data_IF_977320678016
#
_entry.id   IF_977320678016
#
_cell.length_a   1.000
_cell.length_b   1.000
_cell.length_c   1.000
_cell.angle_alpha   90.00
_cell.angle_beta   90.00
_cell.angle_gamma   90.00
#
_symmetry.space_group_name_H-M   'P 1'
#
loop_
_entity.id
_entity.type
_entity.pdbx_description
1 polymer ?
#
# COMPACT_ATOMS: atom_id res chain seq x y z
N UNK A 1 -9.62 14.05 -20.43
CA UNK A 1 -9.53 14.21 -18.91
C UNK A 1 -8.29 13.13 -18.77
N UNK A 2 -7.41 13.10 -18.51
CA UNK A 2 -5.90 12.02 -18.71
C UNK A 2 -6.11 10.75 -18.08
N UNK A 3 -6.33 11.67 -16.61
CA UNK A 3 -6.59 10.97 -15.17
C UNK A 3 -7.62 9.76 -15.22
N UNK A 4 -9.16 10.41 -16.16
CA UNK A 4 -10.26 9.53 -16.13
C UNK A 4 -9.83 8.47 -16.91
N UNK A 5 -8.97 8.97 -18.22
CA UNK A 5 -8.62 8.22 -19.12
C UNK A 5 -8.22 6.56 -18.69
N UNK A 6 -7.10 6.87 -17.97
CA UNK A 6 -6.32 5.59 -16.95
C UNK A 6 -7.13 5.31 -16.27
N UNK A 7 -7.60 5.67 -15.11
CA UNK A 7 -8.52 5.14 -14.48
C UNK A 7 -9.65 4.50 -14.95
N UNK A 8 -10.39 4.50 -15.90
CA UNK A 8 -11.16 3.86 -16.60
C UNK A 8 -10.76 2.79 -16.96
N UNK A 9 -9.71 2.80 -18.04
CA UNK A 9 -9.15 1.59 -18.18
C UNK A 9 -8.85 0.33 -17.59
N UNK A 10 -8.51 0.49 -16.28
CA UNK A 10 -8.67 -0.42 -15.01
C UNK A 10 -10.04 -0.43 -14.42
N UNK A 11 -11.07 0.46 -14.99
CA UNK A 11 -12.33 -0.33 -14.49
C UNK A 11 -12.47 0.60 -12.80
N UNK A 12 -11.53 1.77 -12.62
CA UNK A 12 -11.68 3.26 -11.45
C UNK A 12 -12.69 4.11 -12.93
N UNK A 13 -12.64 4.91 -11.48
CA UNK A 13 -13.26 6.38 -12.12
C UNK A 13 -12.71 7.45 -11.20
N UNK A 14 -12.54 8.58 -12.01
CA UNK A 14 -12.32 10.15 -11.08
C UNK A 14 -13.57 10.51 -10.44
N UNK A 15 -12.99 10.97 -8.88
CA UNK A 15 -14.24 11.03 -7.96
C UNK A 15 -14.74 12.74 -8.57
N UNK A 16 -16.07 13.07 -8.58
CA UNK A 16 -16.45 14.25 -8.61
C UNK A 16 -16.21 14.99 -7.85
N UNK A 17 -15.23 16.17 -7.68
CA UNK A 17 -15.04 16.92 -6.36
C UNK A 17 -14.88 18.38 -7.10
N UNK A 18 -15.79 19.08 -7.73
CA UNK A 18 -15.77 20.24 -8.78
C UNK A 18 -15.24 21.39 -8.10
N UNK A 19 -15.68 21.60 -6.61
CA UNK A 19 -15.39 22.35 -5.77
C UNK A 19 -13.39 22.58 -5.46
N UNK A 20 -12.91 21.45 -5.53
CA UNK A 20 -11.96 21.45 -5.32
C UNK A 20 -10.49 21.29 -6.23
N UNK A 21 -10.18 22.10 -6.24
CA UNK A 21 -8.88 23.03 -7.94
C UNK A 21 -8.13 21.85 -7.99
N UNK A 22 -7.19 21.87 -6.53
CA UNK A 22 -5.83 21.67 -6.45
C UNK A 22 -5.71 19.73 -6.39
N UNK A 23 -6.68 18.81 -5.89
CA UNK A 23 -6.36 18.07 -5.63
C UNK A 23 -7.92 16.85 -5.88
N UNK A 24 -7.37 15.73 -6.65
CA UNK A 24 -8.20 14.65 -7.36
C UNK A 24 -8.01 13.70 -6.43
N UNK A 25 -9.65 12.58 -6.66
CA UNK A 25 -9.29 11.46 -6.42
C UNK A 25 -9.99 10.26 -7.16
N UNK A 26 -9.38 9.34 -7.30
CA UNK A 26 -9.61 8.51 -8.17
C UNK A 26 -9.99 7.08 -7.13
N UNK A 27 -11.14 6.12 -7.25
CA UNK A 27 -11.76 5.00 -6.96
C UNK A 27 -10.98 3.73 -7.07
N UNK A 28 -10.71 2.81 -5.86
CA UNK A 28 -10.37 2.01 -5.76
C UNK A 28 -11.01 0.56 -5.36
N UNK A 29 -11.84 -0.02 -6.59
CA UNK A 29 -12.18 -1.14 -6.23
C UNK A 29 -11.29 -2.73 -6.34
N UNK A 30 -11.23 -2.83 -4.84
CA UNK A 30 -10.38 -4.04 -5.23
C UNK A 30 -11.09 -4.79 -5.21
N UNK A 31 -10.43 -5.83 -6.68
CA UNK A 31 -11.37 -7.17 -6.64
C UNK A 31 -11.34 -8.40 -5.05
N UNK A 32 -12.26 -9.43 -5.21
CA UNK A 32 -12.04 -10.27 -4.29
C UNK A 32 -10.62 -11.07 -4.53
N UNK A 33 -9.52 -11.18 -3.58
CA UNK A 33 -8.60 -11.67 -3.92
C UNK A 33 -7.27 -11.50 -4.26
N UNK A 34 -7.58 -9.47 -4.69
CA UNK A 34 -6.46 -8.76 -5.20
C UNK A 34 -5.95 -8.62 -3.46
N UNK A 35 -4.44 -7.84 -4.47
CA UNK A 35 -3.66 -7.87 -3.54
C UNK A 35 -4.24 -6.13 -2.34
N UNK A 36 -3.84 -5.84 -0.96
CA UNK A 36 -4.10 -5.42 0.06
C UNK A 36 -4.00 -3.97 -0.95
N UNK A 37 -4.73 -2.93 -0.87
CA UNK A 37 -4.74 -1.10 -1.67
C UNK A 37 -3.33 -0.58 -1.20
N UNK A 38 -2.99 -0.99 -0.22
CA UNK A 38 -1.67 -0.09 0.76
C UNK A 38 -0.44 -0.35 -0.40
N UNK A 39 -0.52 -1.82 -1.18
CA UNK A 39 0.86 -2.23 -2.17
C UNK A 39 0.43 -1.34 -3.61
N UNK A 40 -0.59 -1.15 -3.22
CA UNK A 40 -0.74 0.07 -5.12
C UNK A 40 0.18 1.45 -4.54
N UNK A 41 0.10 1.81 -3.06
CA UNK A 41 0.93 2.86 -2.53
C UNK A 41 2.39 2.90 -3.02
N UNK A 42 2.69 1.80 -2.20
CA UNK A 42 4.10 1.13 -2.12
C UNK A 42 4.55 0.67 -3.81
N UNK A 43 4.05 0.24 -4.82
CA UNK A 43 4.34 0.10 -5.85
C UNK A 43 4.48 1.51 -6.70
N UNK A 44 3.83 2.55 -6.36
CA UNK A 44 3.74 3.99 -6.74
C UNK A 44 5.39 4.43 -6.53
N UNK A 45 5.38 4.20 -5.01
CA UNK A 45 6.63 4.86 -4.15
C UNK A 45 7.85 4.71 -4.74
N UNK A 46 7.88 3.15 -4.96
CA UNK A 46 8.93 2.45 -5.55
C UNK A 46 9.24 2.57 -7.13
N UNK A 47 7.86 3.18 -7.93
CA UNK A 47 8.03 3.63 -9.12
C UNK A 47 8.44 5.17 -9.39
N UNK A 48 8.96 5.90 -8.03
CA UNK A 48 9.75 7.32 -7.72
C UNK A 48 8.30 7.97 -8.08
N UNK A 49 6.97 7.41 -7.70
CA UNK A 49 5.88 8.60 -7.56
C UNK A 49 5.74 8.81 -6.07
N UNK A 50 5.83 10.44 -5.89
CA UNK A 50 5.63 10.49 -4.16
C UNK A 50 4.27 11.78 -4.26
N UNK A 51 3.93 11.91 -3.64
CA UNK A 51 2.83 12.74 -2.81
C UNK A 51 1.22 11.81 -2.90
N UNK A 52 1.23 10.57 -3.67
CA UNK A 52 0.00 10.03 -3.83
C UNK A 52 -0.24 9.72 -2.52
N UNK A 53 -1.73 9.62 -1.69
CA UNK A 53 -2.33 9.21 -0.80
C UNK A 53 -3.20 7.88 -0.91
N UNK A 54 -3.15 6.97 -0.17
CA UNK A 54 -4.08 6.06 -0.65
C UNK A 54 -5.07 6.07 0.73
N UNK A 55 -6.29 6.27 0.65
CA UNK A 55 -7.42 6.07 2.04
C UNK A 55 -8.75 4.84 1.35
N UNK A 56 -8.12 4.17 2.50
CA UNK A 56 -9.17 2.94 2.63
C UNK A 56 -10.28 3.16 3.39
N UNK A 57 -11.21 2.97 2.85
CA UNK A 57 -12.42 3.15 3.24
C UNK A 57 -12.67 1.58 4.53
N UNK A 58 -12.60 1.66 5.51
CA UNK A 58 -12.66 0.73 6.89
C UNK A 58 -12.86 1.18 8.11
N UNK A 59 -13.68 0.55 8.99
CA UNK A 59 -13.68 0.71 10.39
C UNK A 59 -12.62 1.13 11.06
N UNK A 60 -11.61 1.11 10.68
CA UNK A 60 -10.30 0.88 11.54
C UNK A 60 -9.89 2.46 12.17
N UNK A 61 -9.78 2.64 13.51
CA UNK A 61 -9.50 3.69 14.34
C UNK A 61 -8.03 4.00 14.46
N UNK A 62 -7.82 5.44 14.64
CA UNK A 62 -6.27 6.01 15.09
C UNK A 62 -6.58 7.17 15.43
N UNK A 63 -6.13 7.03 16.81
CA UNK A 63 -5.87 8.56 17.80
C UNK A 63 -4.68 9.06 17.65
N UNK A 64 -4.99 10.58 17.53
CA UNK A 64 -3.86 11.30 17.43
C UNK A 64 -4.42 12.36 18.19
N UNK A 65 -2.89 12.63 18.91
CA UNK A 65 -3.37 13.75 19.59
C UNK A 65 -4.75 13.79 21.15
N UNK A 66 -4.70 12.41 21.07
CA UNK A 66 -5.66 12.00 22.27
C UNK A 66 -7.38 12.39 21.90
N UNK A 67 -7.29 12.34 20.59
CA UNK A 67 -8.60 12.11 19.46
C UNK A 67 -8.58 10.89 19.07
N UNK A 68 -9.48 10.22 18.60
CA UNK A 68 -9.77 9.22 18.19
C UNK A 68 -10.98 9.21 17.00
N UNK A 69 -10.05 8.85 15.46
CA UNK A 69 -11.07 9.24 14.49
C UNK A 69 -11.15 7.84 13.75
N UNK A 70 -12.39 7.64 13.21
CA UNK A 70 -12.24 6.67 12.35
C UNK A 70 -12.40 6.88 10.79
N UNK A 71 -11.86 5.88 9.92
CA UNK A 71 -11.36 5.75 8.71
C UNK A 71 -9.88 7.38 8.64
N UNK A 72 -9.38 7.30 9.31
CA UNK A 72 -8.31 8.52 9.61
C UNK A 72 -7.96 8.57 8.16
N UNK A 73 -7.68 10.26 7.20
CA UNK A 73 -7.47 10.44 5.96
C UNK A 73 -8.83 10.91 5.41
N UNK A 74 -9.58 9.88 5.55
CA UNK A 74 -10.94 10.17 4.56
C UNK A 74 -11.86 10.91 5.11
N UNK A 75 -11.38 12.32 5.52
CA UNK A 75 -12.16 13.56 6.81
C UNK A 75 -13.19 13.31 6.76
N UNK A 76 -14.04 11.46 7.01
CA UNK A 76 -15.44 11.51 7.60
C UNK A 76 -15.76 10.03 8.13
N UNK A 77 -15.78 9.66 8.69
CA UNK A 77 -16.20 8.49 9.58
C UNK A 77 -16.56 6.86 8.69
N UNK A 78 -17.08 7.63 7.48
CA UNK A 78 -17.49 6.18 6.63
C UNK A 78 -17.82 6.89 5.03
N UNK A 79 -16.47 7.08 4.38
CA UNK A 79 -16.71 7.27 3.46
C UNK A 79 -16.89 6.21 2.67
N UNK A 80 -17.77 6.26 1.23
CA UNK A 80 -18.39 5.02 0.05
C UNK A 80 -17.15 4.24 -0.24
N UNK A 81 -16.32 4.73 -0.63
CA UNK A 81 -14.95 3.98 -1.70
C UNK A 81 -13.84 3.90 -0.97
N UNK A 82 -13.20 2.99 -1.09
CA UNK A 82 -11.46 3.32 -0.63
C UNK A 82 -10.98 4.45 -2.25
N UNK A 83 -10.21 5.04 -2.40
CA UNK A 83 -9.46 5.96 -3.37
C UNK A 83 -8.33 6.16 -2.96
N UNK A 84 -7.66 6.71 -3.78
CA UNK A 84 -6.65 7.54 -3.56
C UNK A 84 -6.33 8.78 -4.29
N UNK A 85 -5.67 9.74 -3.44
CA UNK A 85 -5.58 11.11 -3.61
C UNK A 85 -4.26 11.54 -4.24
N UNK A 86 -4.64 12.49 -5.12
CA UNK A 86 -3.03 13.28 -6.15
C UNK A 86 -3.63 14.69 -6.27
N UNK A 87 -2.74 15.51 -6.47
CA UNK A 87 -2.55 16.80 -6.38
C UNK A 87 -1.62 17.27 -7.80
N UNK A 88 -2.01 18.32 -8.56
CA UNK A 88 -1.54 18.97 -9.60
C UNK A 88 -1.30 20.73 -8.90
N UNK A 89 -0.37 20.34 -7.76
CA UNK A 89 0.45 21.49 -7.28
C UNK A 89 1.06 22.88 -7.97
N UNK A 90 1.71 23.71 -7.67
CA UNK A 90 2.41 24.70 -8.57
C UNK A 90 3.42 24.10 -8.92
N UNK A 91 3.84 24.23 -10.14
CA UNK A 91 5.25 23.78 -10.41
C UNK A 91 5.38 22.83 -10.92
N UNK A 92 4.41 22.01 -11.19
CA UNK A 92 4.63 20.29 -11.75
C UNK A 92 4.71 20.45 -13.55
N UNK A 93 5.15 20.10 -13.99
CA UNK A 93 5.26 20.18 -15.33
C UNK A 93 4.76 18.96 -16.08
N UNK A 94 4.56 19.37 -17.71
CA UNK A 94 3.81 18.01 -18.31
C UNK A 94 4.77 16.58 -18.26
N UNK A 95 5.45 16.64 -18.14
CA UNK A 95 6.35 15.53 -18.40
C UNK A 95 6.56 14.81 -16.97
N UNK A 96 5.97 15.28 -15.55
CA UNK A 96 5.66 14.65 -14.69
C UNK A 96 4.12 14.26 -14.42
N UNK A 97 3.53 14.53 -15.13
CA UNK A 97 2.06 14.41 -15.93
C UNK A 97 2.01 13.08 -16.46
N UNK A 98 2.84 12.83 -17.56
CA UNK A 98 2.97 12.06 -18.33
C UNK A 98 3.67 10.84 -17.51
N UNK A 99 5.14 10.83 -16.88
CA UNK A 99 5.36 9.83 -16.06
C UNK A 99 4.43 9.82 -15.48
N UNK A 100 4.12 9.98 -14.55
CA UNK A 100 2.89 9.95 -13.58
C UNK A 100 1.68 8.98 -13.97
N UNK A 101 1.28 9.54 -14.90
CA UNK A 101 0.30 8.43 -15.95
C UNK A 101 0.62 7.07 -16.65
N UNK A 102 1.73 7.75 -17.47
CA UNK A 102 2.56 5.93 -17.55
C UNK A 102 2.99 4.93 -16.23
N UNK A 103 3.41 5.15 -15.45
CA UNK A 103 3.77 4.53 -13.95
C UNK A 103 2.59 3.96 -13.18
N UNK A 104 1.58 5.24 -13.04
CA UNK A 104 0.34 4.94 -12.80
C UNK A 104 -0.89 2.95 -13.60
N UNK A 105 -0.78 3.33 -14.74
CA UNK A 105 -1.03 2.49 -15.32
C UNK A 105 -0.64 1.35 -15.80
N UNK A 106 0.72 1.32 -14.81
CA UNK A 106 1.47 0.07 -15.21
C UNK A 106 1.03 -0.57 -13.64
N UNK A 107 1.13 0.23 -12.29
CA UNK A 107 1.31 -0.10 -11.76
C UNK A 107 -0.49 -0.69 -11.22
N UNK A 108 -1.05 -0.25 -11.45
CA UNK A 108 -3.09 -0.65 -11.62
C UNK A 108 -3.04 -2.01 -11.87
N UNK A 109 -2.65 -2.00 -13.46
CA UNK A 109 -2.92 -3.32 -13.80
C UNK A 109 -1.67 -4.23 -13.81
N UNK A 110 -0.80 -4.46 -12.72
CA UNK A 110 0.07 -5.12 -12.29
C UNK A 110 -1.01 -5.77 -10.59
N UNK A 111 -1.18 -4.40 -9.95
CA UNK A 111 -2.18 -4.54 -8.82
C UNK A 111 -3.56 -5.09 -8.55
N UNK A 112 -3.94 -5.20 -9.92
CA UNK A 112 -5.14 -5.90 -10.40
C UNK A 112 -5.26 -7.50 -10.78
N UNK A 113 -4.16 -7.65 -11.33
CA UNK A 113 -3.53 -9.21 -11.27
C UNK A 113 -3.85 -9.69 -9.97
N UNK A 114 -4.10 -11.09 -10.32
CA UNK A 114 -3.97 -12.06 -9.07
C UNK A 114 -2.79 -12.42 -8.42
N UNK A 115 -2.41 -12.56 -7.42
CA UNK A 115 -1.26 -13.14 -7.03
C UNK A 115 -0.37 -14.19 -8.08
N UNK A 116 0.77 -14.33 -8.96
CA UNK A 116 1.58 -14.81 -9.15
C UNK A 116 2.16 -15.79 -8.39
N UNK A 117 1.21 -16.81 -7.76
CA UNK A 117 2.40 -17.66 -6.83
C UNK A 117 3.94 -17.72 -7.45
N UNK A 118 5.13 -17.22 -7.07
CA UNK A 118 6.11 -17.50 -8.22
C UNK A 118 6.62 -18.89 -6.98
N UNK A 119 7.00 -19.72 -7.21
CA UNK A 119 8.05 -20.56 -6.65
C UNK A 119 8.41 -20.46 -6.22
N UNK A 120 9.06 -20.08 -4.60
CA UNK A 120 10.47 -19.93 -4.07
C UNK A 120 10.95 -20.47 -4.75
N UNK A 121 12.40 -20.27 -5.02
CA UNK A 121 13.38 -20.93 -5.55
C UNK A 121 13.94 -21.77 -4.12
N UNK A 122 14.15 -23.05 -4.59
CA UNK A 122 14.41 -23.88 -3.21
C UNK A 122 16.01 -23.12 -2.55
N UNK A 123 16.03 -23.04 -1.32
CA UNK A 123 17.00 -22.79 -0.63
C UNK A 123 18.33 -23.21 -0.96
N UNK A 124 19.35 -22.36 -1.89
CA UNK A 124 20.90 -22.76 -2.10
C UNK A 124 21.38 -22.73 -0.98
N UNK A 125 21.51 -23.61 -0.06
CA UNK A 125 22.31 -23.65 1.01
C UNK A 125 23.71 -24.47 0.56
N UNK A 126 24.57 -23.78 0.09
CA UNK A 126 26.08 -24.32 -0.37
C UNK A 126 26.53 -24.89 1.25
N UNK A 127 26.48 -25.55 1.18
CA UNK A 127 27.23 -26.55 1.89
C UNK A 127 29.22 -26.16 1.56
N UNK A 128 29.55 -25.87 2.71
CA UNK A 128 30.92 -26.18 2.98
C UNK A 128 31.47 -24.31 3.89
N UNK A 129 31.40 -24.53 5.21
CA UNK A 129 32.34 -23.52 5.97
C UNK A 129 33.06 -24.72 6.76
N UNK A 130 34.85 -25.33 7.03
CA UNK A 130 35.16 -25.66 7.94
C UNK A 130 35.07 -25.02 9.22
N UNK A 131 34.55 -24.81 10.10
CA UNK A 131 34.62 -24.21 11.07
C UNK A 131 33.26 -24.06 12.42
N UNK A 132 33.51 -26.27 12.82
CA UNK A 132 32.81 -26.31 13.63
C UNK A 132 33.10 -27.28 14.37
N UNK A 133 34.11 -26.72 15.64
CA UNK A 133 33.87 -27.23 16.68
C UNK A 133 34.71 -26.33 18.10
N UNK A 134 33.59 -25.57 18.57
CA UNK A 134 33.03 -25.84 19.95
C UNK A 134 31.78 -25.80 20.71
N UNK A 135 31.69 -26.78 21.60
CA UNK A 135 30.59 -26.70 22.85
C UNK A 135 29.48 -26.46 22.77
N UNK A 136 28.30 -27.41 23.46
CA UNK A 136 27.45 -27.09 23.87
C UNK A 136 26.91 -27.15 24.88
N UNK A 137 27.10 -25.57 25.44
CA UNK A 137 26.72 -25.31 26.64
C UNK A 137 24.42 -25.94 26.91
N UNK A 138 24.32 -26.14 27.25
CA UNK A 138 22.92 -26.36 27.79
C UNK A 138 22.31 -25.40 28.97
N UNK A 139 21.49 -24.36 28.52
CA UNK A 139 20.62 -23.55 29.28
C UNK A 139 19.26 -23.64 28.94
N UNK A 140 18.83 -25.46 29.28
CA UNK A 140 17.26 -25.36 29.84
C UNK A 140 17.28 -25.27 31.35
N UNK A 141 17.09 -24.23 32.14
CA UNK A 141 16.08 -23.56 33.18
C UNK A 141 15.68 -22.36 33.13
N UNK A 142 14.31 -22.07 33.12
CA UNK A 142 13.04 -21.12 34.06
C UNK A 142 12.67 -20.83 33.26
N UNK A 143 10.83 -21.42 32.94
CA UNK A 143 10.19 -21.12 33.23
C UNK A 143 8.96 -22.78 34.22
N UNK A 144 9.34 -21.86 35.35
CA UNK A 144 7.75 -22.60 35.77
C UNK A 144 8.10 -22.83 37.69
N UNK A 145 7.88 -21.03 38.10
CA UNK A 145 7.38 -20.85 39.60
C UNK A 145 6.35 -19.68 39.66
N UNK A 146 6.19 -19.15 38.99
CA UNK A 146 4.91 -18.27 39.76
C UNK A 146 3.69 -18.44 39.68
N UNK A 147 3.29 -19.33 39.96
CA UNK A 147 1.35 -19.89 40.42
C UNK A 147 1.98 -20.04 42.17
N UNK A 148 1.54 -19.22 42.95
CA UNK A 148 0.91 -19.41 44.04
C UNK A 148 1.74 -20.25 45.07
N UNK A 149 1.59 -19.38 46.26
CA UNK A 149 0.95 -19.55 47.59
C UNK A 149 2.27 -20.62 48.69
#
# INVERSE_FOLDING_TARGET
KRLAEVAAKHGERLLETPHNEISMAVSLKAPVGSKPVSTLGANLFIRLVSGVRVVVSNTAMKTVGGCTFTSYGAHCNQYPTTYFSVACAVGISQTDVDLFLKRLDKALGEWKKAPTIRPRPPPTHATNSPFASHEQGDVTHAIEEEQQQ
#
